data_IF_620130739731
#
_entry.id   IF_620130739731
#
_cell.length_a   1.000
_cell.length_b   1.000
_cell.length_c   1.000
_cell.angle_alpha   90.00
_cell.angle_beta   90.00
_cell.angle_gamma   90.00
#
_symmetry.space_group_name_H-M   'P 1'
#
loop_
_entity.id
_entity.type
_entity.pdbx_description
1 polymer ?
#
# COMPACT_ATOMS: atom_id res chain seq x y z
N UNK A 1 -18.84 -17.09 27.01
CA UNK A 1 -19.19 -17.61 25.29
C UNK A 1 -18.58 -16.35 24.24
N UNK A 2 -18.94 -14.88 24.63
CA UNK A 2 -18.28 -13.56 24.22
C UNK A 2 -16.30 -13.52 24.46
N UNK A 3 -16.30 -14.01 25.84
CA UNK A 3 -14.70 -13.96 26.34
C UNK A 3 -13.87 -15.14 25.57
N UNK A 4 -14.27 -16.18 24.49
CA UNK A 4 -13.46 -16.52 23.66
C UNK A 4 -13.16 -15.52 22.40
N UNK A 5 -14.14 -14.44 21.93
CA UNK A 5 -13.32 -13.53 21.02
C UNK A 5 -12.08 -12.60 21.55
N UNK A 6 -12.21 -12.52 22.72
CA UNK A 6 -11.21 -11.37 23.36
C UNK A 6 -10.05 -11.68 22.81
N UNK A 7 -9.24 -12.94 22.37
CA UNK A 7 -8.31 -13.17 22.24
C UNK A 7 -7.77 -12.37 20.64
N UNK A 8 -8.50 -12.96 20.27
CA UNK A 8 -8.94 -12.69 18.55
C UNK A 8 -8.78 -11.03 17.97
N UNK A 9 -9.90 -10.34 18.74
CA UNK A 9 -9.72 -9.04 18.73
C UNK A 9 -8.41 -8.14 19.13
N UNK A 10 -7.77 -8.49 19.80
CA UNK A 10 -6.57 -8.30 20.35
C UNK A 10 -5.31 -8.37 19.36
N UNK A 11 -5.64 -9.93 19.11
CA UNK A 11 -4.48 -10.36 18.05
C UNK A 11 -4.95 -9.32 16.82
N UNK A 12 -5.89 -9.10 16.32
CA UNK A 12 -6.18 -8.52 15.09
C UNK A 12 -5.62 -6.75 15.57
N UNK A 13 -6.13 -6.23 16.62
CA UNK A 13 -5.31 -4.79 17.34
C UNK A 13 -3.81 -4.60 17.05
N UNK A 14 -3.22 -6.11 17.59
CA UNK A 14 -1.71 -5.67 17.81
C UNK A 14 -1.10 -5.50 15.71
N UNK A 15 -1.78 -6.47 15.17
CA UNK A 15 -1.34 -7.00 14.18
C UNK A 15 -1.53 -5.39 13.34
N UNK A 16 -2.75 -5.02 13.77
CA UNK A 16 -2.94 -3.59 13.02
C UNK A 16 -1.84 -2.60 13.63
N UNK A 17 -1.77 -2.42 14.74
CA UNK A 17 -0.71 -1.38 15.41
C UNK A 17 0.74 -1.71 14.55
N UNK A 18 1.12 -3.34 14.84
CA UNK A 18 2.31 -3.13 13.81
C UNK A 18 2.50 -3.08 12.57
N UNK A 19 1.54 -3.31 12.08
CA UNK A 19 1.36 -2.77 10.48
C UNK A 19 1.16 -1.55 10.28
N UNK A 20 0.84 -0.65 10.87
CA UNK A 20 0.83 0.47 10.91
C UNK A 20 1.64 1.27 11.47
N UNK A 21 2.28 1.40 12.69
CA UNK A 21 3.11 1.90 13.59
C UNK A 21 4.13 2.23 12.83
N UNK A 22 5.25 1.15 11.67
CA UNK A 22 6.14 1.90 11.34
C UNK A 22 5.75 2.71 10.04
N UNK A 23 5.20 2.57 9.20
CA UNK A 23 4.40 3.39 8.49
C UNK A 23 4.42 4.57 9.12
N UNK A 24 3.66 4.52 10.49
CA UNK A 24 3.19 5.95 11.04
C UNK A 24 4.75 6.84 11.04
N UNK A 25 5.82 6.24 12.21
CA UNK A 25 7.03 6.51 12.42
C UNK A 25 7.86 7.09 11.01
N UNK A 26 7.73 6.04 10.30
CA UNK A 26 8.46 6.70 9.40
C UNK A 26 7.74 8.16 8.65
N UNK A 27 6.54 7.68 8.11
CA UNK A 27 5.90 9.16 8.07
C UNK A 27 6.18 10.87 8.91
N UNK A 28 6.61 10.11 10.20
CA UNK A 28 6.64 11.13 10.98
C UNK A 28 8.11 11.77 11.10
N UNK A 29 9.31 10.52 10.90
CA UNK A 29 10.07 10.99 11.21
C UNK A 29 11.16 11.31 9.63
N UNK A 30 10.25 10.84 9.00
CA UNK A 30 11.04 10.78 7.44
C UNK A 30 11.31 12.49 7.10
N UNK A 31 12.49 12.14 6.40
CA UNK A 31 13.13 13.77 5.45
C UNK A 31 11.70 14.08 4.13
N UNK A 32 11.14 15.00 4.53
CA UNK A 32 10.60 15.73 3.20
C UNK A 32 11.14 16.32 2.37
N UNK A 33 11.40 15.98 1.27
CA UNK A 33 11.95 16.60 -0.11
C UNK A 33 11.56 16.26 -1.23
N UNK A 34 10.50 16.29 -1.49
CA UNK A 34 9.73 16.21 -2.56
C UNK A 34 10.32 17.30 -3.88
N UNK A 35 10.23 16.34 -4.94
CA UNK A 35 10.81 17.01 -6.28
C UNK A 35 9.63 16.61 -7.73
N UNK A 36 10.03 17.51 -8.47
CA UNK A 36 9.01 16.76 -9.62
C UNK A 36 9.71 15.20 -10.21
N UNK A 37 10.88 14.97 -10.06
CA UNK A 37 11.63 13.93 -10.75
C UNK A 37 11.23 12.75 -9.43
N UNK A 38 11.35 12.66 -8.51
CA UNK A 38 10.72 11.91 -7.62
C UNK A 38 9.29 11.71 -7.35
N UNK A 39 8.83 12.37 -7.82
CA UNK A 39 6.77 12.51 -8.03
C UNK A 39 6.65 11.70 -8.74
N UNK A 40 7.16 11.72 -10.49
CA UNK A 40 7.14 11.06 -11.12
C UNK A 40 7.13 9.85 -12.19
N UNK A 41 6.20 8.84 -12.58
CA UNK A 41 6.05 7.78 -12.40
C UNK A 41 7.60 7.43 -12.78
N UNK A 42 8.27 6.12 -12.44
CA UNK A 42 9.25 4.99 -13.32
C UNK A 42 9.17 4.51 -14.44
N UNK A 43 10.25 5.01 -14.97
CA UNK A 43 10.28 4.95 -17.06
C UNK A 43 11.51 4.63 -16.72
N UNK A 44 12.44 4.20 -16.45
CA UNK A 44 13.91 3.57 -16.91
C UNK A 44 13.99 5.68 -17.05
N UNK A 45 14.28 6.65 -16.73
CA UNK A 45 14.66 7.36 -17.17
C UNK A 45 13.68 8.59 -18.46
N UNK A 46 13.08 8.07 -18.80
CA UNK A 46 11.81 8.82 -20.11
C UNK A 46 10.69 9.37 -19.37
N UNK A 47 10.00 9.51 -20.21
CA UNK A 47 8.71 9.91 -20.02
C UNK A 47 7.76 9.09 -19.93
N UNK A 48 6.79 9.30 -19.29
CA UNK A 48 5.58 8.23 -19.58
C UNK A 48 5.17 8.24 -20.98
N UNK A 49 5.58 7.54 -22.21
CA UNK A 49 5.33 7.45 -23.50
C UNK A 49 4.36 6.07 -23.49
N UNK A 50 3.18 6.00 -23.01
CA UNK A 50 1.90 5.67 -23.36
C UNK A 50 0.42 5.83 -22.79
N UNK A 51 -0.69 5.57 -23.69
CA UNK A 51 -1.92 5.68 -22.33
C UNK A 51 -2.04 4.36 -20.98
N UNK A 52 -1.36 4.97 -20.21
CA UNK A 52 -2.58 3.52 -19.43
C UNK A 52 -2.78 2.22 -19.12
N UNK A 53 -4.39 2.78 -20.37
CA UNK A 53 -5.10 2.27 -20.63
C UNK A 53 -4.79 0.87 -21.73
N UNK A 54 -4.55 -0.22 -21.01
CA UNK A 54 -4.71 -1.15 -21.81
C UNK A 54 -5.72 -2.02 -21.16
N UNK A 55 -6.29 -2.99 -22.15
CA UNK A 55 -7.33 -4.40 -22.09
C UNK A 55 -6.84 -4.87 -21.44
N UNK A 56 -7.38 -5.27 -19.61
CA UNK A 56 -7.73 -5.98 -19.05
C UNK A 56 -8.36 -7.64 -19.32
N UNK A 57 -7.32 -8.80 -19.35
CA UNK A 57 -7.79 -9.58 -19.30
C UNK A 57 -8.84 -10.37 -18.71
N UNK A 58 -9.91 -11.12 -19.76
CA UNK A 58 -11.51 -11.15 -18.98
C UNK A 58 -11.05 -12.07 -17.91
N UNK A 59 -10.17 -13.12 -18.15
CA UNK A 59 -9.49 -14.25 -16.94
C UNK A 59 -9.36 -13.34 -15.83
N UNK A 60 -9.05 -12.62 -14.96
CA UNK A 60 -9.43 -12.25 -13.77
C UNK A 60 -10.74 -12.64 -13.33
N UNK A 61 -11.98 -12.00 -14.10
CA UNK A 61 -12.79 -11.98 -13.27
C UNK A 61 -13.52 -13.59 -13.36
N UNK A 62 -12.89 -14.49 -14.22
CA UNK A 62 -13.57 -15.85 -14.62
C UNK A 62 -13.03 -16.71 -13.08
N UNK A 63 -11.69 -16.24 -12.77
CA UNK A 63 -10.81 -17.05 -11.91
C UNK A 63 -10.81 -16.17 -9.83
N UNK A 64 -11.62 -14.89 -9.84
CA UNK A 64 -11.63 -14.48 -8.60
C UNK A 64 -13.26 -14.62 -8.10
#
# INVERSE_FOLDING_TARGET
>A
MLTEYFPILLFIIIGLAIGVGPILIGFLLGPRKPDTEKNSPYECGFEAFEDARMKFDVRYYLVA
#
